data_IF_625911913740
#
_entry.id   IF_625911913740
#
_cell.length_a   1.000
_cell.length_b   1.000
_cell.length_c   1.000
_cell.angle_alpha   90.00
_cell.angle_beta   90.00
_cell.angle_gamma   90.00
#
_symmetry.space_group_name_H-M   'P 1'
#
loop_
_entity.id
_entity.type
_entity.pdbx_description
1 polymer ?
#
# COMPACT_ATOMS: atom_id res chain seq x y z
N UNK A 1 4.73 -10.74 6.57
CA UNK A 1 5.20 -11.90 5.31
C UNK A 1 5.49 -10.69 4.16
N UNK A 2 6.10 -11.63 3.64
CA UNK A 2 6.60 -10.33 2.36
C UNK A 2 5.31 -10.71 1.18
N UNK A 3 5.16 -9.99 -0.25
CA UNK A 3 4.60 -10.05 -1.15
C UNK A 3 4.26 -11.26 -1.50
N UNK A 4 4.96 -12.25 -1.78
CA UNK A 4 4.44 -13.51 -2.08
C UNK A 4 3.82 -14.38 -0.90
N UNK A 5 3.28 -13.51 0.35
CA UNK A 5 2.94 -14.25 1.67
C UNK A 5 1.63 -14.97 1.64
N UNK A 6 0.78 -15.80 2.35
CA UNK A 6 -0.58 -16.70 1.71
C UNK A 6 -1.79 -15.64 2.15
N UNK A 7 -1.83 -14.33 3.07
CA UNK A 7 -2.71 -13.36 2.88
C UNK A 7 -2.53 -12.75 1.12
N UNK A 8 -1.44 -12.40 0.89
CA UNK A 8 -1.45 -12.08 -0.33
C UNK A 8 -1.79 -12.53 -1.60
N UNK A 9 -1.46 -13.58 -1.34
CA UNK A 9 -1.97 -14.50 -2.62
C UNK A 9 -3.47 -15.31 -2.47
N UNK A 10 -4.12 -15.12 -0.92
CA UNK A 10 -5.27 -15.04 -1.24
C UNK A 10 -6.29 -13.92 -1.18
N UNK A 11 -6.00 -12.74 -1.06
CA UNK A 11 -6.22 -11.29 -1.79
C UNK A 11 -6.26 -12.04 -3.33
N UNK A 12 -5.12 -12.00 -3.90
CA UNK A 12 -5.05 -12.13 -4.88
C UNK A 12 -6.29 -12.95 -5.83
N UNK A 13 -6.50 -14.28 -5.23
CA UNK A 13 -7.54 -14.68 -5.50
C UNK A 13 -8.98 -14.41 -5.61
N UNK A 14 -9.16 -13.48 -4.38
CA UNK A 14 -10.51 -12.90 -4.38
C UNK A 14 -10.60 -12.32 -5.35
N UNK A 15 -9.50 -11.23 -6.17
CA UNK A 15 -9.31 -9.70 -6.93
C UNK A 15 -9.49 -11.32 -7.98
N UNK A 16 -9.18 -11.96 -8.43
CA UNK A 16 -9.05 -12.56 -9.83
C UNK A 16 -10.62 -13.48 -10.09
N UNK A 17 -11.20 -13.65 -8.73
CA UNK A 17 -12.17 -14.32 -9.32
C UNK A 17 -13.48 -13.45 -9.51
N UNK A 18 -13.17 -12.16 -8.85
CA UNK A 18 -14.34 -11.10 -8.75
C UNK A 18 -14.27 -10.10 -9.92
N UNK A 19 -13.01 -10.16 -10.54
CA UNK A 19 -12.77 -9.35 -12.00
C UNK A 19 -12.48 -7.71 -11.12
N UNK A 20 -12.48 -7.57 -9.74
CA UNK A 20 -11.50 -6.30 -8.43
C UNK A 20 -10.62 -5.63 -8.27
N UNK A 21 -10.54 -4.54 -8.68
CA UNK A 21 -8.90 -4.05 -7.73
C UNK A 21 -9.06 -4.23 -6.52
N UNK A 22 -8.39 -4.16 -5.30
CA UNK A 22 -8.58 -4.75 -3.79
C UNK A 22 -7.58 -3.50 -3.41
N UNK A 23 -7.82 -3.08 -2.50
CA UNK A 23 -6.76 -2.36 -1.48
C UNK A 23 -6.91 -2.83 -0.15
N UNK A 24 -5.47 -3.21 0.82
CA UNK A 24 -5.34 -4.12 1.56
C UNK A 24 -4.43 -3.25 2.15
N UNK A 25 -4.08 -3.65 3.88
CA UNK A 25 -2.89 -3.70 4.27
C UNK A 25 -2.39 -4.28 5.05
N UNK A 26 -1.06 -4.59 5.08
CA UNK A 26 -0.34 -5.92 6.00
C UNK A 26 0.79 -5.38 6.45
N UNK A 27 1.63 -6.15 7.52
CA UNK A 27 2.56 -6.28 7.83
C UNK A 27 3.92 -6.62 7.03
N UNK A 28 4.42 -5.94 6.20
CA UNK A 28 5.22 -6.22 5.38
C UNK A 28 6.64 -6.24 6.01
N UNK A 29 7.31 -7.67 6.06
CA UNK A 29 8.73 -8.19 6.01
C UNK A 29 9.87 -8.21 4.92
N UNK A 30 10.62 -7.00 5.18
CA UNK A 30 11.59 -6.94 4.06
C UNK A 30 13.35 -7.03 4.84
N UNK A 31 13.87 -7.77 4.57
CA UNK A 31 14.98 -8.73 5.38
C UNK A 31 14.84 -8.30 6.92
N UNK A 32 15.79 -7.08 7.42
CA UNK A 32 14.91 -7.50 8.94
C UNK A 32 14.45 -5.96 9.54
N UNK A 33 13.38 -5.73 8.68
CA UNK A 33 12.50 -4.73 8.74
C UNK A 33 11.45 -4.96 8.30
N UNK A 34 10.32 -4.13 9.52
CA UNK A 34 9.22 -4.73 9.29
C UNK A 34 8.17 -2.92 8.76
N UNK A 35 7.26 -3.22 7.88
CA UNK A 35 6.94 -2.08 7.30
C UNK A 35 5.13 -2.13 7.55
N UNK A 36 4.46 -1.03 8.13
CA UNK A 36 2.77 -0.44 7.82
C UNK A 36 2.76 -0.73 6.30
N UNK A 37 1.69 -1.32 5.25
CA UNK A 37 2.27 -1.27 4.14
C UNK A 37 0.98 -1.82 3.53
N UNK A 38 0.28 -0.80 2.77
CA UNK A 38 -0.92 -0.96 1.51
C UNK A 38 -0.34 -2.17 0.50
N UNK A 39 -0.95 -2.22 -0.39
CA UNK A 39 -0.52 -3.13 -1.26
C UNK A 39 -2.40 -3.23 -2.22
N UNK A 40 -2.45 -2.67 -3.30
CA UNK A 40 -2.67 -2.84 -4.67
C UNK A 40 -3.11 -4.00 -5.14
N UNK A 41 -3.93 -4.97 -5.65
CA UNK A 41 -3.93 -6.10 -6.40
C UNK A 41 -5.05 -5.92 -7.08
N UNK A 42 -5.32 -6.29 -8.79
CA UNK A 42 -5.61 -6.70 -9.39
C UNK A 42 -5.69 -7.96 -10.09
N UNK A 43 -6.83 -8.41 -11.21
CA UNK A 43 -6.75 -9.58 -11.80
C UNK A 43 -5.47 -10.35 -12.24
N UNK A 44 -4.76 -9.62 -12.59
CA UNK A 44 -3.68 -9.96 -13.09
C UNK A 44 -2.52 -10.18 -11.51
N UNK A 45 -2.62 -9.87 -10.69
CA UNK A 45 -1.58 -9.90 -9.62
C UNK A 45 -1.43 -8.91 -8.77
N UNK A 46 -0.44 -8.31 -8.29
CA UNK A 46 -0.19 -7.51 -7.34
C UNK A 46 0.28 -6.43 -8.32
N UNK A 47 -0.69 -4.83 -8.34
CA UNK A 47 0.15 -3.80 -8.91
C UNK A 47 1.01 -3.06 -8.40
N UNK A 48 1.15 -2.87 -7.33
CA UNK A 48 1.88 -1.82 -6.27
C UNK A 48 1.68 -2.11 -4.55
N UNK A 49 2.57 -1.29 -4.50
CA UNK A 49 2.51 -1.23 -2.90
C UNK A 49 3.20 0.11 -2.41
N UNK A 50 2.51 0.53 -1.18
CA UNK A 50 2.84 1.71 -0.46
C UNK A 50 3.31 1.37 1.00
N UNK A 51 4.16 1.95 1.02
CA UNK A 51 5.27 1.92 2.73
C UNK A 51 4.68 2.77 3.60
N UNK A 52 3.92 3.13 4.77
CA UNK A 52 3.53 4.09 5.62
C UNK A 52 4.33 5.00 5.94
N UNK A 53 4.48 6.83 5.38
CA UNK A 53 5.77 6.99 5.64
C UNK A 53 5.20 7.75 7.35
N UNK A 54 4.32 8.28 7.24
CA UNK A 54 4.10 8.92 8.67
C UNK A 54 3.60 8.53 9.93
N UNK A 55 4.85 7.37 10.84
CA UNK A 55 4.06 6.56 11.80
C UNK A 55 3.88 7.55 12.70
N UNK A 56 3.21 6.51 13.16
CA UNK A 56 2.07 7.50 14.78
C UNK A 56 3.24 6.58 16.07
N UNK A 57 2.84 7.59 16.86
CA UNK A 57 3.55 6.38 18.71
C UNK A 57 3.42 4.97 18.26
N UNK A 58 1.92 4.48 18.18
CA UNK A 58 1.94 3.02 18.68
C UNK A 58 2.35 2.15 16.58
N UNK A 59 2.91 2.57 16.30
CA UNK A 59 3.66 2.27 14.87
C UNK A 59 5.13 2.20 15.10
N UNK A 60 5.83 3.66 15.88
CA UNK A 60 7.07 3.46 15.85
C UNK A 60 7.37 2.39 16.48
N UNK A 61 6.63 1.78 17.31
CA UNK A 61 7.20 0.37 18.34
C UNK A 61 7.60 -0.72 17.27
N UNK A 62 7.01 -1.13 16.03
CA UNK A 62 7.44 -2.55 15.18
C UNK A 62 7.99 -2.13 13.94
N UNK A 63 7.41 -1.04 13.48
CA UNK A 63 7.58 -0.55 12.13
C UNK A 63 8.56 0.48 12.04
N UNK A 64 8.75 0.30 10.53
CA UNK A 64 10.12 0.96 9.57
C UNK A 64 9.19 2.57 9.35
N UNK A 65 10.01 3.47 9.45
CA UNK A 65 9.51 4.46 8.32
C UNK A 65 9.24 4.21 6.58
N UNK A 66 8.21 4.23 5.81
CA UNK A 66 8.02 4.20 4.65
C UNK A 66 9.41 4.70 3.71
N UNK A 67 10.02 3.67 2.65
CA UNK A 67 10.77 4.44 1.46
C UNK A 67 10.76 4.00 0.41
N UNK A 68 9.40 4.30 0.18
CA UNK A 68 9.15 4.54 -1.27
C UNK A 68 8.17 5.50 -2.12
N UNK A 69 8.51 6.23 -1.08
CA UNK A 69 7.40 7.97 -1.43
C UNK A 69 5.91 7.54 -1.43
N UNK A 70 5.07 8.37 -2.30
CA UNK A 70 3.98 8.67 -2.79
C UNK A 70 4.04 7.89 -3.98
N UNK A 71 3.69 6.80 -4.07
CA UNK A 71 3.60 5.89 -5.80
C UNK A 71 2.13 6.43 -5.63
N UNK A 72 1.81 6.57 -7.15
CA UNK A 72 0.73 6.06 -7.98
C UNK A 72 0.38 5.31 -8.73
N UNK A 73 -0.28 4.70 -8.84
CA UNK A 73 -0.55 3.19 -9.97
C UNK A 73 -1.65 3.75 -11.00
N UNK A 74 -1.23 3.30 -12.20
CA UNK A 74 -2.44 3.26 -13.03
C UNK A 74 -3.55 2.10 -13.36
N UNK A 75 -4.78 1.76 -13.17
CA UNK A 75 -5.40 0.98 -13.10
C UNK A 75 -6.90 1.08 -14.51
N UNK A 76 -7.67 0.32 -15.05
CA UNK A 76 -8.49 1.00 -16.02
C UNK A 76 -9.78 2.26 -15.38
N UNK A 77 -9.58 2.38 -14.26
CA UNK A 77 -11.05 3.34 -13.62
C UNK A 77 -9.99 4.42 -13.49
N UNK A 78 -8.65 4.59 -13.85
CA UNK A 78 -8.14 6.20 -13.56
C UNK A 78 -6.62 5.48 -12.84
N UNK A 79 -5.88 6.70 -12.03
CA UNK A 79 -4.73 6.75 -11.56
C UNK A 79 -5.01 6.57 -10.05
N UNK A 80 -4.57 5.64 -9.34
CA UNK A 80 -4.73 5.74 -7.41
C UNK A 80 -3.59 6.04 -6.90
N UNK A 81 -3.56 6.69 -5.85
CA UNK A 81 -3.05 6.99 -5.05
C UNK A 81 -2.94 6.02 -3.90
N UNK A 82 -1.74 5.66 -2.66
CA UNK A 82 -2.80 5.21 -1.53
C UNK A 82 -1.85 5.30 0.15
N UNK A 83 -2.47 5.54 0.84
CA UNK A 83 -2.25 6.32 2.05
C UNK A 83 -2.85 5.50 2.94
N UNK A 84 -1.87 5.47 4.46
CA UNK A 84 -2.31 4.67 5.72
C UNK A 84 -2.68 5.31 6.80
N UNK A 85 -3.79 5.29 7.34
CA UNK A 85 -4.01 5.79 8.88
C UNK A 85 -3.19 7.53 8.73
N UNK A 86 -2.55 7.40 9.64
CA UNK A 86 -2.15 8.73 10.13
C UNK A 86 -1.19 9.82 9.02
N UNK A 87 -0.95 9.52 7.91
CA UNK A 87 -0.66 10.03 6.07
C UNK A 87 -1.46 10.85 6.32
N UNK A 88 -2.95 10.99 6.47
CA UNK A 88 -4.11 11.54 6.43
C UNK A 88 -3.89 12.88 7.36
N UNK A 89 -2.95 12.81 8.39
CA UNK A 89 -2.97 14.56 9.34
C UNK A 89 -2.01 14.94 8.38
N UNK A 90 -1.06 14.97 7.11
CA UNK A 90 -0.25 15.09 6.79
C UNK A 90 -0.87 16.02 5.21
N UNK A 91 -1.40 17.15 5.28
CA UNK A 91 -1.69 17.53 3.72
C UNK A 91 -0.60 17.62 2.43
N UNK A 92 0.45 17.14 2.79
CA UNK A 92 1.42 16.83 1.77
C UNK A 92 1.26 15.87 0.96
N UNK A 93 1.23 14.98 1.71
CA UNK A 93 0.71 13.02 1.88
C UNK A 93 -0.05 13.11 0.01
N UNK A 94 -1.65 14.20 0.14
CA UNK A 94 -2.60 14.54 -0.61
C UNK A 94 -1.31 14.96 -1.83
N UNK A 95 -1.05 16.47 -1.45
CA UNK A 95 -0.57 16.74 -2.28
C UNK A 95 0.40 16.46 -3.67
N UNK A 96 1.33 15.67 -2.68
CA UNK A 96 2.22 14.97 -3.53
C UNK A 96 1.35 13.41 -4.77
N UNK A 97 0.23 12.68 -4.17
CA UNK A 97 -0.29 12.14 -4.77
C UNK A 97 -1.04 13.05 -5.93
N UNK A 98 -1.49 13.76 -5.60
CA UNK A 98 -2.12 14.88 -6.92
C UNK A 98 -1.22 15.31 -7.20
N UNK A 99 -0.31 15.62 -7.44
CA UNK A 99 0.65 16.55 -8.17
C UNK A 99 1.14 15.33 -9.14
N UNK A 100 1.14 13.88 -8.29
CA UNK A 100 1.48 12.71 -9.84
C UNK A 100 0.38 12.41 -10.07
N UNK A 101 -0.98 12.82 -10.06
CA UNK A 101 -2.06 12.83 -11.22
C UNK A 101 -3.01 11.47 -10.52
N UNK A 102 -3.07 11.50 -9.60
CA UNK A 102 -4.37 10.20 -8.60
C UNK A 102 -5.13 11.35 -7.81
#
# INVERSE_FOLDING_TARGET
>A
ESLDGATIKAITSIAKRSDLFLVTSFVERSANRLYNTAVLVGKKGVVGKYRKIHLNYRDRVWATPGNLGFPTFDIPVGRIGLTVGHDSMFPESFRCLSADGA
#
